data_IF_837668227485
#
_entry.id   IF_837668227485
#
_cell.length_a   1.000
_cell.length_b   1.000
_cell.length_c   1.000
_cell.angle_alpha   90.00
_cell.angle_beta   90.00
_cell.angle_gamma   90.00
#
_symmetry.space_group_name_H-M   'P 1'
#
loop_
_entity.id
_entity.type
_entity.pdbx_description
1 polymer ?
#
# COMPACT_ATOMS: atom_id res chain seq x y z
N UNK A 1 -25.82 3.74 38.24
CA UNK A 1 -25.51 4.18 36.62
C UNK A 1 -23.50 4.82 37.28
N UNK A 2 -22.75 4.78 36.52
CA UNK A 2 -21.35 4.55 37.19
C UNK A 2 -21.18 6.25 36.39
N UNK A 3 -20.38 7.04 36.73
CA UNK A 3 -20.29 8.18 36.28
C UNK A 3 -19.85 8.06 35.05
N UNK A 4 -19.87 9.17 33.84
CA UNK A 4 -19.35 8.63 32.50
C UNK A 4 -17.81 9.47 32.98
N UNK A 5 -17.63 10.42 33.61
CA UNK A 5 -15.97 10.71 33.95
C UNK A 5 -15.01 9.39 34.64
N UNK A 6 -15.82 8.42 35.13
CA UNK A 6 -15.74 7.44 35.88
C UNK A 6 -15.15 6.15 35.13
N UNK A 7 -15.89 5.94 34.24
CA UNK A 7 -16.09 5.00 32.96
C UNK A 7 -15.21 5.37 32.28
N UNK A 8 -14.94 6.92 31.81
CA UNK A 8 -13.32 6.79 30.98
C UNK A 8 -12.14 7.10 31.74
N UNK A 9 -12.20 6.92 32.81
CA UNK A 9 -10.91 7.01 33.80
C UNK A 9 -10.34 8.86 33.76
N UNK A 10 -11.22 9.29 33.93
CA UNK A 10 -10.73 10.80 33.61
C UNK A 10 -11.42 11.91 34.84
N UNK A 11 -10.94 13.07 34.93
CA UNK A 11 -11.81 13.30 36.05
C UNK A 11 -12.86 14.53 35.91
N UNK A 12 -13.34 14.96 36.61
CA UNK A 12 -14.36 16.38 36.11
C UNK A 12 -14.13 17.55 35.73
N UNK A 13 -14.19 17.91 34.83
CA UNK A 13 -13.29 18.94 34.09
C UNK A 13 -12.22 18.84 32.87
N UNK A 14 -12.16 17.73 32.75
CA UNK A 14 -10.56 17.51 31.60
C UNK A 14 -10.95 18.03 30.66
N UNK A 15 -10.26 18.06 29.91
CA UNK A 15 -10.16 18.97 28.65
C UNK A 15 -10.96 17.71 27.02
N UNK A 16 -11.29 18.21 26.48
CA UNK A 16 -11.92 17.48 25.31
C UNK A 16 -10.61 16.17 24.66
N UNK A 17 -9.69 16.84 24.90
CA UNK A 17 -8.52 16.19 24.04
C UNK A 17 -7.99 14.88 25.49
N UNK A 18 -8.08 14.96 26.14
CA UNK A 18 -8.15 14.00 27.53
C UNK A 18 -9.04 13.16 27.55
N UNK A 19 -10.38 13.46 27.60
CA UNK A 19 -11.63 12.84 26.98
C UNK A 19 -11.96 12.03 25.81
N UNK A 20 -11.12 12.52 24.87
CA UNK A 20 -11.15 11.67 23.53
C UNK A 20 -10.11 10.64 23.58
N UNK A 21 -8.81 11.16 24.34
CA UNK A 21 -7.69 10.09 24.30
C UNK A 21 -8.15 8.42 25.16
N UNK A 22 -8.90 9.05 26.53
CA UNK A 22 -9.10 8.06 27.20
C UNK A 22 -9.94 7.10 26.60
N UNK A 23 -11.29 7.70 25.94
CA UNK A 23 -11.93 6.66 24.84
C UNK A 23 -11.51 5.97 23.91
N UNK A 24 -10.28 6.03 23.45
CA UNK A 24 -9.26 5.47 22.65
C UNK A 24 -8.70 4.73 23.32
N UNK A 25 -7.94 4.71 24.49
CA UNK A 25 -7.36 3.45 25.43
C UNK A 25 -8.73 2.71 25.71
N UNK A 26 -9.34 2.39 25.73
CA UNK A 26 -10.54 1.98 26.06
C UNK A 26 -11.26 0.95 25.26
N UNK A 27 -11.43 2.14 24.22
CA UNK A 27 -12.11 1.33 22.61
C UNK A 27 -11.00 0.27 22.27
N UNK A 28 -9.59 0.64 22.06
CA UNK A 28 -8.86 0.02 21.81
C UNK A 28 -8.41 -1.19 22.64
N UNK A 29 -8.60 -1.33 23.94
CA UNK A 29 -8.74 -2.36 25.26
C UNK A 29 -9.69 -3.74 25.07
N UNK A 30 -10.94 -2.70 24.60
CA UNK A 30 -12.57 -3.90 24.51
C UNK A 30 -12.88 -3.56 23.57
N UNK A 31 -12.17 -4.15 22.03
CA UNK A 31 -12.50 -3.94 20.84
C UNK A 31 -12.95 -5.21 20.44
N UNK A 32 -14.30 -5.34 20.33
CA UNK A 32 -15.36 -7.13 20.00
C UNK A 32 -14.13 -7.59 19.28
N UNK A 33 -13.06 -7.21 18.25
CA UNK A 33 -12.30 -8.26 17.07
C UNK A 33 -10.60 -8.50 18.68
N UNK A 34 -10.39 -8.08 19.35
CA UNK A 34 -9.79 -8.82 20.71
C UNK A 34 -9.77 -9.50 21.49
N UNK A 35 -11.59 -9.03 21.65
CA UNK A 35 -12.16 -9.98 22.90
C UNK A 35 -13.45 -10.59 22.42
N UNK A 36 -13.18 -11.43 21.42
CA UNK A 36 -14.07 -12.00 20.40
C UNK A 36 -15.28 -12.87 21.64
N UNK A 37 -16.39 -12.94 21.94
CA UNK A 37 -17.21 -13.73 23.01
C UNK A 37 -17.59 -13.31 24.45
N UNK A 38 -16.61 -11.79 24.38
CA UNK A 38 -16.24 -11.49 25.92
C UNK A 38 -17.42 -10.59 26.00
N UNK A 39 -18.76 -11.01 26.46
CA UNK A 39 -20.16 -10.18 27.03
C UNK A 39 -19.74 -8.64 27.47
N UNK A 40 -18.75 -9.61 29.15
CA UNK A 40 -17.70 -8.05 29.88
C UNK A 40 -17.40 -7.55 29.11
N UNK A 41 -16.57 -7.72 27.81
CA UNK A 41 -15.59 -6.66 27.27
C UNK A 41 -16.34 -5.76 26.53
N UNK A 42 -17.68 -6.15 25.71
CA UNK A 42 -18.46 -6.07 25.01
C UNK A 42 -19.56 -4.41 25.69
N UNK A 43 -19.55 -4.98 26.99
CA UNK A 43 -20.50 -4.20 27.60
C UNK A 43 -19.33 -3.06 28.39
N UNK A 44 -18.70 -3.29 28.28
CA UNK A 44 -17.12 -1.69 28.58
C UNK A 44 -17.62 -1.25 27.35
N UNK A 45 -16.78 -1.43 26.52
CA UNK A 45 -17.40 -0.93 25.31
C UNK A 45 -18.29 0.19 25.08
N UNK A 46 -19.77 -0.87 24.76
CA UNK A 46 -20.81 0.23 24.83
C UNK A 46 -21.08 0.78 26.22
N UNK A 47 -20.43 0.87 27.43
CA UNK A 47 -20.60 2.25 28.59
C UNK A 47 -19.76 3.00 27.91
N UNK A 48 -17.90 2.68 27.55
CA UNK A 48 -17.28 3.74 27.01
C UNK A 48 -17.85 4.40 25.72
N UNK A 49 -18.57 4.23 24.69
CA UNK A 49 -18.74 4.87 23.74
C UNK A 49 -19.74 5.89 24.28
N UNK A 50 -21.24 5.33 25.04
CA UNK A 50 -22.19 6.07 25.67
C UNK A 50 -21.10 7.58 26.10
N UNK A 51 -20.34 6.72 27.62
CA UNK A 51 -19.80 8.03 28.32
C UNK A 51 -19.09 9.37 27.05
N UNK A 52 -18.40 8.53 25.96
CA UNK A 52 -18.19 9.56 25.27
C UNK A 52 -18.71 10.29 24.28
N UNK A 53 -19.80 9.65 23.56
CA UNK A 53 -20.99 10.42 23.37
C UNK A 53 -21.50 11.50 23.89
N UNK A 54 -21.49 11.73 24.81
CA UNK A 54 -21.91 12.73 25.95
C UNK A 54 -21.00 13.50 26.54
N UNK A 55 -20.06 13.32 26.90
CA UNK A 55 -18.85 14.01 27.10
C UNK A 55 -17.85 14.93 26.17
N UNK A 56 -17.90 14.52 24.80
CA UNK A 56 -17.07 15.23 23.60
C UNK A 56 -18.48 16.39 23.18
N UNK A 57 -19.52 16.05 23.52
CA UNK A 57 -20.07 17.25 23.07
C UNK A 57 -20.41 18.10 23.97
N UNK A 58 -20.55 19.68 23.76
CA UNK A 58 -20.00 20.74 24.73
C UNK A 58 -21.53 20.78 25.57
N UNK A 59 -22.53 20.47 24.78
CA UNK A 59 -24.05 21.25 24.71
C UNK A 59 -24.51 19.76 26.26
N UNK A 60 -24.15 18.28 25.57
CA UNK A 60 -25.02 17.40 26.14
C UNK A 60 -23.89 16.87 27.73
N UNK A 61 -22.43 17.37 27.68
CA UNK A 61 -21.81 17.56 28.67
C UNK A 61 -22.23 18.30 29.58
N UNK A 62 -22.41 19.95 29.16
CA UNK A 62 -22.76 20.44 30.44
C UNK A 62 -24.15 20.37 30.69
N UNK A 63 -25.00 19.40 29.85
CA UNK A 63 -26.62 19.04 31.08
C UNK A 63 -26.12 18.06 31.63
N UNK A 64 -24.92 17.32 31.53
CA UNK A 64 -24.77 16.08 32.03
C UNK A 64 -24.16 16.75 33.36
N UNK A 65 -23.23 17.96 33.15
CA UNK A 65 -22.90 18.33 34.57
C UNK A 65 -23.61 18.69 35.26
N UNK A 66 -25.16 19.59 35.01
CA UNK A 66 -25.59 19.75 35.28
C UNK A 66 -26.76 19.00 36.26
N UNK A 67 -27.40 17.87 35.63
CA UNK A 67 -28.68 16.92 36.09
C UNK A 67 -28.03 15.79 36.00
N UNK A 68 -26.78 15.35 35.57
CA UNK A 68 -26.47 13.80 36.03
C UNK A 68 -26.63 13.23 34.55
N UNK A 69 -27.28 11.66 34.64
CA UNK A 69 -27.86 10.84 34.04
C UNK A 69 -29.17 11.28 33.10
N UNK A 70 -30.08 12.29 34.50
CA UNK A 70 -31.41 12.63 34.08
C UNK A 70 -31.35 14.17 33.30
N UNK A 71 -30.09 14.42 33.22
CA UNK A 71 -30.51 16.05 31.97
C UNK A 71 -30.22 15.08 30.44
N UNK A 72 -29.44 14.20 30.51
CA UNK A 72 -28.91 13.31 29.16
C UNK A 72 -29.81 12.07 28.60
N UNK A 73 -31.16 12.08 29.67
CA UNK A 73 -32.26 10.99 29.28
C UNK A 73 -33.71 12.05 29.05
N UNK A 74 -33.62 12.95 29.51
CA UNK A 74 -35.08 14.09 29.35
C UNK A 74 -35.44 14.66 28.19
N UNK A 75 -36.76 14.04 27.75
CA UNK A 75 -37.53 15.23 26.43
C UNK A 75 -37.07 15.86 25.54
N UNK A 76 -37.03 14.70 24.01
CA UNK A 76 -37.50 15.40 22.74
C UNK A 76 -36.42 15.12 21.47
N UNK A 77 -35.66 14.48 21.71
CA UNK A 77 -34.86 13.75 20.57
C UNK A 77 -34.46 12.18 21.00
N UNK A 78 -34.78 11.40 20.81
CA UNK A 78 -34.48 9.61 21.59
C UNK A 78 -33.11 9.57 20.82
N UNK A 79 -32.79 9.18 21.70
CA UNK A 79 -31.29 8.90 21.89
C UNK A 79 -31.74 7.31 22.20
N UNK A 80 -31.95 5.99 21.79
CA UNK A 80 -32.08 4.73 22.29
C UNK A 80 -30.53 4.51 22.46
N UNK A 81 -29.90 4.41 24.02
CA UNK A 81 -28.83 4.13 24.36
C UNK A 81 -28.29 2.93 22.97
N UNK A 82 -26.80 2.93 22.46
CA UNK A 82 -27.05 1.84 21.13
C UNK A 82 -27.28 1.19 21.73
N UNK A 83 -27.75 0.22 21.15
CA UNK A 83 -28.81 -0.83 20.90
C UNK A 83 -27.47 -1.98 20.37
N UNK A 84 -27.11 -1.90 19.60
CA UNK A 84 -26.19 -2.42 18.57
C UNK A 84 -25.09 -1.59 18.83
N UNK A 85 -23.64 -2.70 18.40
CA UNK A 85 -22.21 -2.66 18.31
C UNK A 85 -22.01 -1.45 16.82
N UNK A 86 -22.99 -1.86 15.50
CA UNK A 86 -23.26 -0.94 14.37
C UNK A 86 -23.57 0.11 14.93
N UNK A 87 -24.27 0.61 15.76
CA UNK A 87 -24.81 1.83 16.18
C UNK A 87 -23.67 3.03 16.76
N UNK A 88 -22.78 2.08 17.48
CA UNK A 88 -21.57 2.43 17.73
C UNK A 88 -20.28 2.90 16.69
N UNK A 89 -20.03 1.73 15.95
CA UNK A 89 -19.06 2.15 15.04
C UNK A 89 -19.67 3.02 13.50
N UNK A 90 -20.90 3.42 13.41
CA UNK A 90 -21.62 4.35 12.50
C UNK A 90 -21.53 5.86 13.21
N UNK A 91 -21.50 5.84 14.03
CA UNK A 91 -21.42 7.21 14.90
C UNK A 91 -19.94 7.91 15.08
N UNK A 92 -19.18 6.49 15.71
CA UNK A 92 -17.34 7.04 15.46
C UNK A 92 -16.36 6.84 14.80
N UNK A 93 -17.02 5.93 13.96
CA UNK A 93 -16.07 5.91 12.35
C UNK A 93 -14.89 6.34 12.08
N UNK A 94 -14.64 7.60 12.27
CA UNK A 94 -13.54 8.95 11.85
C UNK A 94 -12.59 8.67 13.02
N UNK A 95 -13.06 8.24 14.22
CA UNK A 95 -12.46 8.19 15.62
C UNK A 95 -11.49 6.80 15.74
N UNK A 96 -12.38 5.95 14.63
CA UNK A 96 -11.48 4.27 14.48
C UNK A 96 -10.52 4.50 13.43
N UNK A 97 -10.94 5.30 12.27
CA UNK A 97 -10.06 5.60 10.76
C UNK A 97 -8.95 5.93 10.84
N UNK A 98 -8.66 7.09 12.04
CA UNK A 98 -7.27 7.66 12.43
C UNK A 98 -6.26 7.12 13.38
N UNK A 99 -6.74 5.56 13.80
CA UNK A 99 -6.11 4.91 14.94
C UNK A 99 -5.53 3.73 14.12
N UNK A 100 -4.75 3.68 13.05
CA UNK A 100 -3.76 3.03 12.61
C UNK A 100 -3.69 1.82 12.68
N UNK A 101 -4.64 0.93 11.65
CA UNK A 101 -4.33 -0.37 11.58
C UNK A 101 -5.33 -0.52 10.58
N UNK A 102 -4.13 -1.12 9.15
CA UNK A 102 -4.85 -1.76 8.04
C UNK A 102 -6.16 -2.64 7.71
N UNK A 103 -7.61 -2.30 7.17
CA UNK A 103 -8.11 -3.48 7.05
C UNK A 103 -9.89 -2.53 7.06
N UNK A 104 -10.14 -2.41 5.61
CA UNK A 104 -11.15 -2.43 4.86
C UNK A 104 -12.12 -2.57 5.93
N UNK A 105 -12.85 -1.68 6.40
CA UNK A 105 -14.48 -1.22 6.93
C UNK A 105 -14.76 -0.09 6.42
N UNK A 106 -14.01 1.25 6.08
CA UNK A 106 -13.98 2.50 5.79
C UNK A 106 -14.75 2.77 4.84
N UNK A 107 -15.07 2.14 3.87
CA UNK A 107 -15.62 2.08 2.72
C UNK A 107 -17.14 1.82 2.53
N UNK A 108 -17.80 0.97 3.90
CA UNK A 108 -18.90 0.53 3.77
C UNK A 108 -20.01 1.48 4.14
N UNK A 109 -19.54 2.48 5.18
CA UNK A 109 -20.58 3.30 6.12
C UNK A 109 -20.64 4.61 6.17
N UNK A 110 -19.87 5.08 4.79
CA UNK A 110 -19.71 6.52 4.13
C UNK A 110 -20.56 6.61 3.02
N UNK A 111 -21.86 6.03 3.71
CA UNK A 111 -23.08 6.25 2.30
C UNK A 111 -23.90 7.77 2.16
N UNK A 112 -23.34 8.92 2.63
CA UNK A 112 -23.67 10.22 2.33
C UNK A 112 -23.56 9.93 0.76
N UNK A 113 -24.37 10.09 0.19
CA UNK A 113 -24.69 10.07 -1.13
C UNK A 113 -24.80 11.51 -1.46
N UNK A 114 -23.91 12.24 -1.83
CA UNK A 114 -23.13 13.28 -2.21
C UNK A 114 -22.49 12.44 -3.76
N UNK A 115 -23.27 12.37 -4.53
CA UNK A 115 -22.67 11.84 -5.96
C UNK A 115 -21.43 12.05 -6.43
N UNK A 116 -20.95 10.62 -5.93
CA UNK A 116 -19.52 10.76 -6.49
C UNK A 116 -19.32 10.14 -7.32
N UNK A 117 -19.17 11.69 -8.29
CA UNK A 117 -18.79 10.62 -9.97
C UNK A 117 -17.81 9.90 -10.10
N UNK A 118 -18.53 9.58 -10.45
CA UNK A 118 -17.30 7.54 -11.28
C UNK A 118 -16.36 7.99 -11.47
N UNK A 119 -15.47 8.28 -10.80
CA UNK A 119 -13.79 8.21 -10.59
C UNK A 119 -13.71 7.27 -11.81
N UNK A 120 -12.65 7.36 -12.53
CA UNK A 120 -12.40 6.15 -13.20
C UNK A 120 -11.17 5.03 -12.51
N UNK A 121 -11.08 3.80 -12.47
CA UNK A 121 -10.53 2.81 -11.97
C UNK A 121 -9.14 2.88 -12.24
N UNK A 122 -8.47 2.47 -10.86
CA UNK A 122 -7.38 2.59 -10.91
C UNK A 122 -6.40 1.47 -11.73
N UNK A 123 -5.29 1.56 -12.16
CA UNK A 123 -4.48 0.59 -12.94
C UNK A 123 -3.49 0.34 -12.26
N UNK A 124 -3.27 -0.80 -12.25
CA UNK A 124 -2.09 -2.05 -11.69
C UNK A 124 -1.22 -2.59 -12.80
N UNK A 125 0.11 -2.10 -12.01
CA UNK A 125 1.09 -2.43 -13.26
C UNK A 125 2.07 -3.02 -12.66
N UNK A 126 2.92 -4.42 -12.96
CA UNK A 126 4.08 -4.98 -12.34
C UNK A 126 5.04 -4.44 -13.03
N UNK A 127 5.93 -3.72 -12.56
CA UNK A 127 7.37 -3.33 -13.75
C UNK A 127 8.36 -3.99 -13.13
N UNK A 128 9.13 -5.47 -14.38
CA UNK A 128 10.19 -5.92 -13.70
C UNK A 128 11.20 -4.65 -13.97
N UNK A 129 12.17 -4.63 -12.66
CA UNK A 129 13.70 -4.01 -12.92
C UNK A 129 14.47 -5.10 -12.45
N UNK A 130 15.49 -4.26 -12.91
CA UNK A 130 17.35 -4.93 -13.08
C UNK A 130 17.90 -4.34 -12.06
N UNK A 131 19.28 -5.16 -11.49
CA UNK A 131 19.79 -4.04 -10.67
C UNK A 131 20.65 -3.59 -11.07
N UNK A 132 20.70 -3.28 -11.90
CA UNK A 132 21.51 -2.13 -12.96
C UNK A 132 20.67 -1.11 -13.12
N UNK A 133 18.78 -0.94 -13.00
CA UNK A 133 18.08 0.25 -12.79
C UNK A 133 17.59 0.62 -11.69
N UNK A 134 18.11 -0.61 -10.60
CA UNK A 134 18.26 -0.21 -9.06
C UNK A 134 19.37 0.59 -8.97
N UNK A 135 19.89 0.10 -9.17
CA UNK A 135 21.34 1.22 -9.01
C UNK A 135 21.71 2.49 -9.17
N UNK A 136 20.95 2.82 -10.71
CA UNK A 136 21.28 3.93 -11.65
C UNK A 136 19.91 5.04 -11.04
N UNK A 137 19.36 4.39 -10.49
CA UNK A 137 17.68 5.15 -10.86
C UNK A 137 17.48 5.28 -12.87
N UNK A 138 16.38 4.67 -12.57
CA UNK A 138 16.38 4.96 -14.33
C UNK A 138 14.85 5.26 -14.85
N UNK A 139 14.63 6.02 -15.72
CA UNK A 139 13.31 6.32 -16.29
C UNK A 139 12.96 5.25 -17.32
N UNK A 140 11.57 4.68 -17.13
CA UNK A 140 10.86 3.78 -18.35
C UNK A 140 9.74 4.10 -18.66
N UNK A 141 9.69 4.04 -19.82
CA UNK A 141 8.74 3.71 -20.89
C UNK A 141 7.60 3.05 -21.09
N UNK A 142 6.44 2.74 -20.56
CA UNK A 142 6.01 1.35 -20.17
C UNK A 142 4.32 2.02 -20.74
N UNK A 143 4.06 1.17 -22.40
CA UNK A 143 3.22 0.91 -22.85
C UNK A 143 2.34 0.49 -22.28
N UNK A 144 0.63 0.89 -22.00
CA UNK A 144 -0.69 0.28 -21.14
C UNK A 144 -1.38 0.59 -21.74
N UNK A 145 -2.43 -0.63 -22.23
CA UNK A 145 -3.34 0.01 -22.56
C UNK A 145 -4.83 0.18 -21.38
N UNK A 146 -5.17 1.15 -21.68
CA UNK A 146 -6.13 2.07 -20.56
C UNK A 146 -6.96 2.57 -21.47
N UNK A 147 -8.44 3.05 -20.79
CA UNK A 147 -9.47 4.05 -21.06
C UNK A 147 -8.98 5.27 -20.67
N UNK A 148 -8.74 6.03 -22.29
CA UNK A 148 -8.20 7.58 -22.00
C UNK A 148 -9.17 8.17 -22.51
N UNK A 149 -9.44 9.28 -22.14
CA UNK A 149 -10.60 10.09 -23.01
C UNK A 149 -10.97 10.84 -24.49
N UNK A 150 -12.02 10.20 -24.96
CA UNK A 150 -12.46 10.56 -26.17
C UNK A 150 -12.12 12.05 -26.58
N UNK A 151 -11.37 11.83 -27.71
CA UNK A 151 -10.70 12.71 -28.00
C UNK A 151 -11.55 13.94 -29.12
N UNK A 152 -12.86 12.64 -29.91
CA UNK A 152 -13.64 13.47 -30.81
C UNK A 152 -14.81 13.74 -29.79
N UNK A 153 -15.15 13.67 -28.75
CA UNK A 153 -16.27 14.23 -27.96
C UNK A 153 -15.35 14.89 -26.54
N UNK A 154 -14.04 15.13 -26.21
CA UNK A 154 -13.15 15.67 -25.22
C UNK A 154 -14.06 14.71 -23.76
N UNK A 155 -14.41 13.62 -23.72
CA UNK A 155 -15.35 13.14 -22.62
C UNK A 155 -16.38 13.30 -22.29
N UNK A 156 -17.11 14.68 -22.62
CA UNK A 156 -18.74 14.57 -22.34
C UNK A 156 -19.68 13.16 -23.46
N UNK A 157 -19.45 12.44 -23.95
CA UNK A 157 -20.10 11.39 -24.53
C UNK A 157 -21.09 11.56 -26.00
N UNK A 158 -21.18 13.22 -26.23
CA UNK A 158 -22.01 13.71 -27.09
C UNK A 158 -20.95 13.40 -28.20
N UNK A 159 -22.13 13.56 -29.50
CA UNK A 159 -21.71 14.28 -30.93
C UNK A 159 -20.80 15.48 -30.93
N UNK A 160 -20.12 16.09 -31.57
CA UNK A 160 -19.66 17.50 -31.72
C UNK A 160 -21.15 18.43 -31.93
N UNK A 161 -20.77 19.42 -31.25
CA UNK A 161 -21.90 20.44 -31.11
C UNK A 161 -23.26 20.31 -30.12
N UNK A 162 -22.69 18.78 -29.56
CA UNK A 162 -24.42 18.57 -28.76
C UNK A 162 -23.83 18.45 -27.06
N UNK A 163 -24.67 18.74 -26.38
CA UNK A 163 -24.33 18.23 -25.03
C UNK A 163 -25.32 17.87 -24.45
N UNK A 164 -24.71 17.71 -23.17
CA UNK A 164 -25.55 16.65 -22.14
C UNK A 164 -26.84 17.53 -21.70
N UNK A 165 -27.87 16.85 -21.72
CA UNK A 165 -29.12 17.34 -21.35
C UNK A 165 -29.79 16.74 -20.30
N UNK A 166 -30.52 17.72 -19.37
CA UNK A 166 -30.81 17.21 -18.08
C UNK A 166 -32.33 16.03 -18.18
N UNK A 167 -32.15 14.99 -17.34
CA UNK A 167 -33.08 14.04 -17.47
C UNK A 167 -34.45 14.69 -16.79
N UNK A 168 -35.57 14.74 -17.83
CA UNK A 168 -36.77 15.07 -17.58
C UNK A 168 -37.21 14.23 -16.66
N UNK A 169 -37.08 13.09 -16.12
CA UNK A 169 -38.01 11.98 -15.17
C UNK A 169 -37.51 12.63 -13.68
N UNK A 170 -35.65 12.95 -13.66
CA UNK A 170 -35.28 13.37 -12.20
C UNK A 170 -35.02 14.63 -12.21
N UNK A 171 -34.85 15.69 -13.07
CA UNK A 171 -35.22 17.14 -13.30
C UNK A 171 -33.52 17.31 -12.77
N UNK A 172 -32.46 16.33 -12.92
CA UNK A 172 -31.25 16.23 -12.89
C UNK A 172 -30.76 15.42 -11.72
N UNK A 173 -31.39 15.44 -10.67
CA UNK A 173 -31.22 14.54 -9.30
C UNK A 173 -30.51 13.53 -9.58
N UNK A 174 -30.94 12.73 -10.37
CA UNK A 174 -30.29 11.28 -11.01
C UNK A 174 -31.70 10.16 -9.97
N UNK A 175 -32.20 10.60 -8.72
CA UNK A 175 -32.87 9.53 -8.14
C UNK A 175 -34.48 9.67 -8.84
N UNK A 176 -35.29 9.21 -8.29
CA UNK A 176 -36.70 9.38 -8.30
C UNK A 176 -37.40 8.49 -6.98
N UNK A 177 -37.93 9.62 -6.23
CA UNK A 177 -39.01 9.05 -4.64
C UNK A 177 -40.37 8.26 -5.21
N UNK A 178 -40.11 7.00 -4.74
CA UNK A 178 -41.24 6.59 -4.54
C UNK A 178 -42.08 6.54 -3.29
N UNK A 179 -43.34 7.25 -3.29
CA UNK A 179 -43.77 6.75 -1.84
C UNK A 179 -44.90 5.65 -2.00
N UNK A 180 -44.75 4.86 -0.66
CA UNK A 180 -45.33 3.71 -0.67
C UNK A 180 -46.32 3.35 0.52
N UNK A 181 -47.26 3.56 0.68
CA UNK A 181 -48.13 3.70 2.13
C UNK A 181 -47.93 1.95 2.24
N UNK A 182 -48.04 2.21 3.58
CA UNK A 182 -47.26 0.44 4.42
C UNK A 182 -48.66 0.70 5.51
N UNK A 183 -48.39 -0.08 5.95
CA UNK A 183 -49.34 -0.49 7.40
C UNK A 183 -48.67 0.31 8.62
N UNK A 184 -48.06 1.11 8.66
CA UNK A 184 -47.12 1.59 9.85
C UNK A 184 -46.90 3.03 9.12
N UNK A 185 -47.23 3.76 8.07
CA UNK A 185 -47.57 4.97 7.50
C UNK A 185 -46.85 5.02 5.98
N UNK A 186 -46.42 5.96 5.91
CA UNK A 186 -45.69 6.49 4.77
C UNK A 186 -44.16 6.56 4.49
N UNK A 187 -43.57 5.20 3.95
CA UNK A 187 -42.59 5.18 3.12
C UNK A 187 -42.11 5.48 2.06
N UNK A 188 -40.78 6.65 1.95
CA UNK A 188 -40.40 7.08 1.45
C UNK A 188 -39.16 6.52 0.57
N UNK A 189 -39.25 5.58 -0.62
CA UNK A 189 -38.13 4.77 -1.11
C UNK A 189 -37.33 5.35 -2.50
N UNK A 190 -36.25 5.66 -2.20
CA UNK A 190 -35.40 6.86 -2.88
C UNK A 190 -34.60 5.39 -4.22
N UNK A 191 -34.58 5.42 -5.46
CA UNK A 191 -34.17 4.54 -5.97
C UNK A 191 -33.69 5.33 -7.49
N UNK A 192 -32.10 4.98 -7.65
CA UNK A 192 -31.69 5.52 -9.07
C UNK A 192 -32.90 5.54 -10.19
N UNK A 193 -32.68 6.98 -10.79
CA UNK A 193 -33.65 7.19 -12.23
C UNK A 193 -33.38 6.32 -13.06
N UNK A 194 -34.25 5.13 -13.39
CA UNK A 194 -34.67 4.43 -14.78
C UNK A 194 -33.79 4.80 -16.25
N UNK A 195 -34.17 6.22 -16.15
CA UNK A 195 -33.71 6.68 -17.19
C UNK A 195 -32.51 7.35 -17.61
N UNK A 196 -31.85 7.80 -16.62
CA UNK A 196 -30.54 8.17 -16.70
C UNK A 196 -29.37 7.49 -15.41
N UNK A 197 -29.88 6.34 -15.34
CA UNK A 197 -29.12 5.44 -14.16
C UNK A 197 -28.58 5.96 -13.26
N UNK A 198 -29.24 6.61 -12.50
CA UNK A 198 -28.59 7.58 -11.55
C UNK A 198 -27.27 8.80 -11.87
N UNK A 199 -27.36 8.55 -13.15
CA UNK A 199 -26.60 10.18 -13.61
C UNK A 199 -26.77 11.55 -13.72
N UNK A 200 -28.23 11.36 -13.35
CA UNK A 200 -29.19 13.01 -13.64
C UNK A 200 -28.69 13.46 -15.02
N UNK A 201 -28.33 13.03 -16.02
CA UNK A 201 -27.80 13.73 -17.47
C UNK A 201 -28.06 12.32 -18.15
N UNK A 202 -28.80 13.07 -20.03
CA UNK A 202 -28.88 12.01 -20.95
C UNK A 202 -28.84 12.65 -22.22
N UNK A 203 -27.75 11.47 -22.71
CA UNK A 203 -27.23 11.80 -24.04
C UNK A 203 -28.16 11.47 -25.28
N UNK A 204 -28.61 12.72 -25.85
CA UNK A 204 -29.63 12.72 -26.98
C UNK A 204 -28.73 12.54 -28.64
N UNK A 205 -27.89 12.38 -28.63
CA UNK A 205 -26.89 12.26 -29.60
C UNK A 205 -25.64 11.87 -29.26
N UNK A 206 -25.78 10.28 -28.85
CA UNK A 206 -24.24 9.65 -28.68
C UNK A 206 -22.88 9.91 -29.81
N UNK A 207 -21.77 10.15 -29.04
CA UNK A 207 -20.49 10.45 -30.11
C UNK A 207 -20.10 8.81 -30.53
N UNK A 208 -20.20 8.73 -31.64
CA UNK A 208 -19.67 7.83 -32.78
C UNK A 208 -18.76 6.83 -32.24
N UNK A 209 -17.42 7.63 -31.90
CA UNK A 209 -16.15 6.88 -31.57
C UNK A 209 -16.03 6.49 -30.57
N UNK A 210 -16.61 6.76 -29.32
CA UNK A 210 -16.83 6.37 -28.07
C UNK A 210 -18.76 5.61 -27.84
N UNK A 211 -19.55 5.96 -28.52
CA UNK A 211 -20.64 5.38 -28.14
C UNK A 211 -21.95 5.81 -27.05
N UNK A 212 -21.35 6.98 -26.59
CA UNK A 212 -21.95 7.58 -25.12
C UNK A 212 -21.15 7.86 -23.85
N UNK A 213 -19.51 6.80 -23.65
CA UNK A 213 -19.11 6.60 -22.92
C UNK A 213 -18.07 7.83 -22.73
N UNK A 214 -17.79 8.21 -23.51
CA UNK A 214 -16.80 9.47 -22.84
C UNK A 214 -15.72 9.04 -23.21
N UNK A 215 -14.99 7.98 -22.67
CA UNK A 215 -14.15 7.25 -23.15
C UNK A 215 -13.65 6.45 -23.87
N UNK A 216 -12.41 6.12 -24.61
CA UNK A 216 -11.91 5.12 -25.79
C UNK A 216 -10.44 4.07 -25.08
N UNK A 217 -10.67 2.80 -25.56
CA UNK A 217 -9.51 1.62 -25.05
C UNK A 217 -8.50 2.39 -25.61
N UNK A 218 -7.32 2.21 -25.05
CA UNK A 218 -5.95 2.67 -26.39
C UNK A 218 -4.57 2.91 -25.28
N UNK A 219 -4.08 1.87 -26.20
CA UNK A 219 -2.00 1.84 -25.81
C UNK A 219 -1.72 3.41 -25.04
N UNK A 220 -1.22 3.71 -24.26
CA UNK A 220 -0.97 5.09 -24.16
C UNK A 220 0.50 4.94 -22.76
N UNK A 221 1.55 5.15 -23.93
CA UNK A 221 2.67 5.80 -23.62
C UNK A 221 3.29 6.58 -21.57
N UNK A 222 3.46 5.79 -20.64
CA UNK A 222 3.62 6.53 -19.78
C UNK A 222 5.00 6.13 -18.99
N UNK A 223 5.78 7.29 -18.71
CA UNK A 223 7.22 7.16 -17.87
C UNK A 223 7.20 6.85 -16.93
N UNK A 224 7.94 6.57 -15.97
CA UNK A 224 7.61 5.74 -14.68
C UNK A 224 9.31 5.95 -14.56
N UNK A 225 9.36 6.88 -13.34
CA UNK A 225 10.67 6.55 -12.31
C UNK A 225 10.86 6.07 -11.47
N UNK A 226 11.84 5.17 -11.95
CA UNK A 226 12.57 3.89 -10.72
C UNK A 226 13.67 4.68 -9.76
N UNK A 227 13.18 4.88 -8.43
CA UNK A 227 14.00 5.55 -7.31
C UNK A 227 15.09 5.08 -7.45
N UNK A 228 16.47 5.23 -6.99
CA UNK A 228 17.51 4.44 -6.58
C UNK A 228 17.40 3.46 -5.34
N UNK A 229 17.57 2.41 -5.29
CA UNK A 229 17.26 1.56 -3.88
C UNK A 229 16.19 0.81 -3.89
N UNK A 230 15.20 0.54 -5.05
CA UNK A 230 14.09 0.51 -4.82
C UNK A 230 14.02 -1.32 -4.49
N UNK A 231 13.15 -1.77 -3.79
CA UNK A 231 13.09 -3.12 -3.05
C UNK A 231 11.72 -3.64 -3.82
N UNK A 232 11.52 -5.02 -3.80
CA UNK A 232 11.03 -5.99 -4.61
C UNK A 232 9.51 -5.81 -3.69
N UNK A 233 8.36 -5.73 -4.22
CA UNK A 233 6.78 -5.39 -3.95
C UNK A 233 6.78 -3.68 -3.30
N UNK A 234 7.44 -2.86 -3.48
CA UNK A 234 7.32 -1.66 -3.55
C UNK A 234 6.57 -1.14 -4.58
N UNK A 235 5.57 0.14 -3.85
CA UNK A 235 4.99 0.42 -5.26
C UNK A 235 5.46 2.24 -5.53
N UNK A 236 5.01 2.38 -6.53
CA UNK A 236 4.90 3.75 -6.70
C UNK A 236 3.45 4.67 -7.50
N UNK A 237 2.51 5.33 -6.80
CA UNK A 237 1.10 5.85 -7.51
C UNK A 237 1.52 7.18 -7.96
N UNK A 238 0.61 7.10 -9.19
CA UNK A 238 1.00 7.91 -10.24
C UNK A 238 -0.17 8.56 -10.59
N UNK A 239 -0.57 9.44 -10.00
CA UNK A 239 -2.03 10.21 -9.79
C UNK A 239 -2.90 10.85 -11.29
N UNK A 240 -4.38 10.18 -11.23
CA UNK A 240 -5.03 10.34 -12.89
C UNK A 240 -3.91 9.51 -13.67
N UNK A 241 -2.90 9.44 -14.01
CA UNK A 241 -2.18 7.90 -14.64
C UNK A 241 -3.53 6.87 -15.17
N UNK A 242 -4.30 6.66 -14.60
CA UNK A 242 -4.87 4.83 -14.07
C UNK A 242 -6.06 5.30 -16.11
N UNK A 243 -7.11 4.69 -15.84
CA UNK A 243 -8.28 4.77 -16.39
C UNK A 243 -8.94 6.25 -16.30
N UNK A 244 -9.54 6.97 -17.59
CA UNK A 244 -10.14 7.87 -17.41
C UNK A 244 -11.49 7.06 -16.76
N UNK A 245 -12.59 8.41 -16.22
CA UNK A 245 -13.47 8.48 -15.46
C UNK A 245 -14.23 8.39 -17.00
N UNK A 246 -16.01 8.06 -16.66
CA UNK A 246 -17.02 7.86 -17.32
C UNK A 246 -17.35 9.54 -17.53
N UNK A 247 -17.94 10.24 -18.27
CA UNK A 247 -18.48 11.44 -18.96
C UNK A 247 -17.88 12.71 -18.47
N UNK A 248 -16.21 12.54 -18.72
CA UNK A 248 -15.40 13.52 -17.75
C UNK A 248 -14.96 13.54 -16.75
N UNK A 249 -15.42 12.53 -16.23
CA UNK A 249 -14.97 12.23 -14.56
C UNK A 249 -13.39 12.45 -14.50
N UNK A 250 -13.02 12.60 -13.21
CA UNK A 250 -11.40 12.46 -12.93
C UNK A 250 -10.75 11.29 -13.55
N UNK A 251 -9.70 10.94 -13.68
CA UNK A 251 -9.16 9.65 -14.12
C UNK A 251 -8.52 8.96 -12.87
N UNK A 252 -8.68 7.79 -13.05
CA UNK A 252 -7.76 7.12 -11.63
C UNK A 252 -6.76 7.17 -11.49
N UNK A 253 -5.65 6.32 -10.60
CA UNK A 253 -4.56 6.24 -10.34
C UNK A 253 -3.73 4.84 -11.32
N UNK A 254 -2.51 5.37 -11.52
CA UNK A 254 -1.61 4.21 -11.91
C UNK A 254 -1.00 3.77 -10.32
N UNK A 255 -0.74 2.63 -10.25
CA UNK A 255 -0.02 1.63 -9.64
C UNK A 255 0.75 1.39 -9.96
N UNK A 256 1.95 1.88 -9.78
CA UNK A 256 3.08 0.81 -10.24
C UNK A 256 3.93 0.01 -8.81
N UNK A 257 3.91 -1.58 -9.42
CA UNK A 257 4.32 -2.18 -8.34
C UNK A 257 6.24 -3.15 -8.94
N UNK A 258 7.13 -2.19 -8.04
CA UNK A 258 8.52 -2.69 -8.35
C UNK A 258 8.72 -4.61 -8.21
N UNK A 259 9.18 -5.12 -9.49
CA UNK A 259 9.52 -6.69 -9.05
C UNK A 259 11.17 -6.93 -9.74
N UNK A 260 12.17 -6.92 -8.77
CA UNK A 260 13.36 -7.29 -8.95
C UNK A 260 13.37 -8.67 -10.05
N UNK A 261 13.98 -8.75 -11.32
CA UNK A 261 14.78 -9.63 -11.98
C UNK A 261 15.99 -10.35 -11.52
N UNK A 262 16.20 -11.97 -11.21
CA UNK A 262 17.37 -12.19 -10.64
C UNK A 262 18.10 -12.16 -12.30
N UNK A 263 19.74 -11.82 -11.29
CA UNK A 263 20.78 -11.27 -12.06
C UNK A 263 21.59 -12.83 -12.04
N UNK A 264 22.10 -12.67 -13.44
CA UNK A 264 23.00 -14.03 -13.74
C UNK A 264 24.16 -14.18 -12.58
N UNK A 265 24.58 -13.13 -12.50
CA UNK A 265 26.04 -13.11 -11.55
C UNK A 265 25.79 -12.36 -10.38
N UNK A 266 24.76 -11.69 -9.83
CA UNK A 266 24.91 -11.16 -8.17
C UNK A 266 23.51 -11.48 -7.50
N UNK A 267 24.09 -11.80 -6.43
CA UNK A 267 22.99 -11.58 -5.61
C UNK A 267 22.62 -10.65 -4.74
N UNK A 268 21.16 -10.02 -4.42
CA UNK A 268 21.18 -8.85 -3.74
C UNK A 268 20.69 -9.55 -1.87
N UNK A 269 21.50 -9.05 -1.63
CA UNK A 269 21.23 -9.42 0.18
C UNK A 269 20.87 -7.90 0.78
N UNK A 270 19.94 -7.25 1.15
CA UNK A 270 19.21 -6.46 1.30
C UNK A 270 19.73 -5.13 0.23
N UNK A 271 21.07 -4.32 1.11
CA UNK A 271 21.56 -3.08 -0.34
C UNK A 271 22.90 -3.71 -0.63
N UNK A 272 23.29 -5.06 0.53
CA UNK A 272 24.52 -5.70 -0.74
C UNK A 272 24.66 -6.26 -1.79
N UNK A 273 25.73 -6.57 -1.97
CA UNK A 273 25.63 -7.03 -3.84
C UNK A 273 26.85 -8.51 -3.51
N UNK A 274 26.53 -9.66 -3.94
CA UNK A 274 27.26 -10.85 -3.03
C UNK A 274 27.65 -11.56 -4.69
N UNK A 275 28.66 -11.44 -5.11
CA UNK A 275 29.52 -12.40 -6.27
C UNK A 275 29.94 -13.37 -5.79
N UNK A 276 30.13 -14.62 -6.57
CA UNK A 276 31.07 -15.37 -6.59
C UNK A 276 32.47 -15.45 -7.41
N UNK A 277 33.21 -15.53 -6.62
CA UNK A 277 34.41 -15.28 -7.63
C UNK A 277 35.47 -16.21 -7.42
N UNK A 278 35.79 -17.11 -8.54
CA UNK A 278 36.33 -18.47 -9.12
C UNK A 278 37.87 -18.19 -9.32
N UNK A 279 38.73 -18.64 -8.49
CA UNK A 279 40.35 -18.33 -8.34
C UNK A 279 40.87 -19.18 -8.55
N UNK A 280 42.02 -18.95 -9.18
CA UNK A 280 43.48 -20.51 -9.27
C UNK A 280 43.77 -20.31 -8.00
N UNK A 281 44.19 -21.93 -7.78
CA UNK A 281 45.04 -22.45 -6.76
C UNK A 281 46.31 -21.63 -6.34
N UNK A 282 47.24 -21.24 -7.47
CA UNK A 282 47.98 -20.01 -7.43
C UNK A 282 47.82 -18.83 -6.72
N UNK A 283 46.86 -18.00 -7.10
CA UNK A 283 46.45 -16.67 -6.69
C UNK A 283 45.77 -17.08 -5.18
N UNK A 284 45.29 -18.09 -4.69
CA UNK A 284 44.91 -18.35 -3.14
C UNK A 284 45.94 -18.18 -2.11
N UNK A 285 47.11 -19.63 -2.85
CA UNK A 285 48.16 -19.52 -1.68
C UNK A 285 48.60 -17.89 -1.34
N UNK A 286 49.53 -17.47 -2.74
CA UNK A 286 50.31 -16.36 -3.14
C UNK A 286 49.86 -15.37 -3.01
N UNK A 287 48.44 -15.16 -3.05
CA UNK A 287 47.73 -13.91 -2.93
C UNK A 287 48.61 -13.39 -4.73
N UNK A 288 47.27 -12.05 -4.32
CA UNK A 288 47.37 -11.48 -6.01
C UNK A 288 46.05 -10.00 -6.31
N UNK A 289 46.10 -10.04 -7.45
CA UNK A 289 45.22 -8.94 -7.61
C UNK A 289 44.00 -9.92 -8.83
N UNK A 290 42.69 -9.35 -8.37
CA UNK A 290 41.74 -9.84 -9.97
C UNK A 290 41.08 -8.89 -10.21
N UNK A 291 40.15 -8.84 -11.21
CA UNK A 291 39.91 -7.23 -11.83
C UNK A 291 37.75 -8.06 -11.16
N UNK A 292 37.30 -7.82 -10.68
CA UNK A 292 36.05 -7.91 -10.01
C UNK A 292 34.99 -6.94 -10.93
N UNK A 293 34.36 -7.65 -11.49
CA UNK A 293 32.95 -6.80 -11.78
C UNK A 293 31.88 -6.45 -11.45
N UNK A 294 31.76 -4.85 -11.11
CA UNK A 294 30.46 -4.26 -10.22
C UNK A 294 29.04 -3.51 -11.22
N UNK A 295 28.17 -3.11 -10.58
CA UNK A 295 27.25 -2.33 -11.09
C UNK A 295 27.88 -1.31 -11.51
N UNK A 296 28.88 -0.32 -10.97
CA UNK A 296 29.64 0.60 -11.34
C UNK A 296 30.83 0.53 -12.11
N UNK A 297 31.06 -0.42 -12.92
CA UNK A 297 32.07 -0.78 -13.68
C UNK A 297 32.76 -2.14 -13.18
N UNK A 298 34.55 -2.30 -13.26
CA UNK A 298 35.10 -2.90 -12.64
C UNK A 298 36.17 -2.54 -11.82
N UNK A 299 36.57 -3.12 -10.70
CA UNK A 299 37.62 -3.05 -9.68
C UNK A 299 38.42 -3.83 -9.90
N UNK A 300 39.55 -3.20 -9.06
CA UNK A 300 40.46 -4.24 -8.79
C UNK A 300 40.76 -4.80 -7.14
N UNK A 301 40.67 -6.13 -6.50
CA UNK A 301 40.53 -6.50 -5.49
C UNK A 301 41.33 -7.23 -5.32
N UNK A 302 42.22 -6.93 -3.85
CA UNK A 302 43.57 -7.42 -3.61
C UNK A 302 42.77 -9.22 -3.04
N UNK A 303 43.75 -10.04 -3.09
CA UNK A 303 43.19 -11.27 -2.48
C UNK A 303 44.33 -11.56 -1.51
N UNK A 304 44.19 -11.91 -0.24
CA UNK A 304 45.40 -12.10 0.84
C UNK A 304 45.77 -13.41 0.99
N UNK A 305 46.63 -13.41 0.97
CA UNK A 305 47.82 -14.73 0.92
C UNK A 305 46.87 -16.01 1.91
N UNK A 306 46.96 -17.32 0.97
CA UNK A 306 46.22 -17.99 2.39
C UNK A 306 45.17 -17.97 2.26
N UNK A 307 43.74 -17.23 1.48
CA UNK A 307 42.51 -17.03 1.17
C UNK A 307 42.14 -18.73 1.51
N UNK A 308 40.79 -18.77 2.77
CA UNK A 308 40.17 -19.38 2.32
C UNK A 308 39.26 -19.83 1.19
N UNK A 309 38.76 -21.00 0.80
CA UNK A 309 37.38 -21.18 -0.33
C UNK A 309 36.42 -21.00 0.64
N UNK A 310 35.38 -19.69 0.18
CA UNK A 310 33.60 -19.54 0.83
C UNK A 310 34.17 -18.34 1.41
N UNK A 311 35.25 -17.81 1.78
CA UNK A 311 36.03 -16.31 2.18
C UNK A 311 35.05 -15.47 1.69
N UNK A 312 34.57 -14.47 2.65
CA UNK A 312 33.51 -12.87 1.94
C UNK A 312 35.03 -12.18 1.79
N UNK A 313 35.24 -11.19 1.16
CA UNK A 313 35.73 -9.91 0.45
C UNK A 313 34.82 -8.97 0.97
N UNK A 314 34.93 -8.30 1.46
CA UNK A 314 34.02 -6.91 1.39
C UNK A 314 34.42 -5.76 1.18
N UNK A 315 34.37 -5.47 -0.37
CA UNK A 315 34.57 -4.05 -1.02
C UNK A 315 33.28 -2.81 -0.85
N UNK A 316 33.71 -2.05 0.48
CA UNK A 316 32.88 -0.95 0.79
C UNK A 316 31.97 -0.23 -0.23
N UNK A 317 30.88 0.74 -0.08
CA UNK A 317 30.26 1.52 -0.77
C UNK A 317 29.88 1.26 -1.90
N UNK A 318 30.12 0.07 -1.88
CA UNK A 318 30.18 -0.84 -3.81
C UNK A 318 28.54 -1.47 -4.26
N UNK A 319 27.89 -1.73 -3.19
CA UNK A 319 26.28 -2.02 -3.31
C UNK A 319 25.05 -1.78 -4.43
N UNK A 320 24.10 -1.61 -3.62
CA UNK A 320 23.13 -0.97 -3.85
C UNK A 320 22.83 0.76 -2.98
N UNK A 321 22.65 1.31 -3.61
CA UNK A 321 21.88 2.86 -2.12
C UNK A 321 20.82 2.14 -1.66
N UNK A 322 20.44 2.41 -0.97
CA UNK A 322 19.32 2.84 0.52
C UNK A 322 18.46 4.16 -0.18
N UNK A 323 16.95 3.06 -0.28
CA UNK A 323 15.86 3.96 -0.66
C UNK A 323 15.45 5.37 0.14
N UNK A 324 15.52 6.57 -0.32
CA UNK A 324 15.27 8.03 0.06
C UNK A 324 16.85 8.07 1.58
N UNK A 325 17.66 7.31 1.53
CA UNK A 325 19.06 7.56 2.25
C UNK A 325 19.95 7.88 0.98
N UNK A 326 21.16 8.40 1.75
CA UNK A 326 22.37 8.73 0.80
C UNK A 326 23.30 7.24 1.55
N UNK A 327 22.93 6.26 2.27
CA UNK A 327 23.79 5.23 2.29
C UNK A 327 24.19 4.04 0.73
N UNK A 328 24.88 3.73 1.04
CA UNK A 328 25.56 2.27 0.02
C UNK A 328 25.41 1.33 0.35
N UNK A 329 25.17 0.64 0.26
CA UNK A 329 25.16 -1.02 0.59
C UNK A 329 26.95 -1.59 0.12
N UNK A 330 27.52 -2.51 0.35
CA UNK A 330 28.79 -3.54 0.34
C UNK A 330 28.57 -3.82 -1.05
N UNK A 331 29.76 -4.42 -1.12
CA UNK A 331 29.97 -5.20 -2.37
C UNK A 331 30.83 -6.73 -1.78
N UNK A 332 30.40 -7.64 -1.44
CA UNK A 332 30.76 -9.08 -0.76
C UNK A 332 30.91 -10.18 -1.87
N UNK A 333 32.94 -10.44 -2.12
CA UNK A 333 33.45 -11.15 -3.00
C UNK A 333 33.18 -12.17 -2.45
N UNK A 334 32.63 -13.65 -2.85
CA UNK A 334 32.97 -14.87 -2.14
C UNK A 334 33.97 -15.62 -2.68
N UNK A 335 35.09 -15.69 -2.32
CA UNK A 335 36.25 -16.51 -3.03
C UNK A 335 35.85 -18.03 -3.25
N UNK A 336 35.67 -18.23 -4.10
CA UNK A 336 36.14 -19.83 -4.86
C UNK A 336 37.15 -20.44 -5.25
N UNK A 337 37.58 -21.31 -4.82
CA UNK A 337 39.02 -22.29 -5.56
C UNK A 337 38.54 -22.96 -6.79
N UNK A 338 39.19 -22.70 -7.93
CA UNK A 338 38.64 -23.14 -9.45
C UNK A 338 39.41 -24.63 -9.36
N UNK A 339 38.95 -25.63 -9.39
CA UNK A 339 39.58 -26.65 -9.43
C UNK A 339 39.74 -27.37 -10.92
N UNK A 340 40.54 -27.47 -11.79
CA UNK A 340 40.67 -27.75 -12.69
C UNK A 340 40.08 -29.05 -12.80
N UNK A 341 39.42 -30.15 -13.78
CA UNK A 341 38.84 -30.91 -13.92
C UNK A 341 39.94 -32.41 -14.83
N UNK A 342 40.36 -31.14 -16.13
CA UNK A 342 41.89 -31.96 -16.64
C UNK A 342 42.99 -31.51 -16.48
N UNK A 343 44.21 -32.28 -16.45
CA UNK A 343 45.13 -31.95 -16.61
C UNK A 343 46.02 -32.51 -17.03
N UNK A 344 47.32 -32.24 -17.65
CA UNK A 344 48.27 -32.76 -18.45
C UNK A 344 49.32 -33.35 -17.66
N UNK A 345 50.26 -34.25 -18.18
CA UNK A 345 50.93 -35.27 -17.19
C UNK A 345 52.18 -34.31 -16.37
N UNK A 346 52.44 -32.88 -17.14
CA UNK A 346 53.13 -32.56 -16.20
C UNK A 346 52.68 -31.46 -15.18
N UNK A 347 51.17 -31.29 -15.24
CA UNK A 347 50.62 -30.63 -13.79
C UNK A 347 50.69 -31.80 -13.40
N UNK A 348 49.93 -33.26 -13.72
CA UNK A 348 49.92 -34.20 -12.52
C UNK A 348 51.41 -34.42 -11.80
N UNK A 349 52.39 -34.24 -12.20
CA UNK A 349 53.45 -34.83 -12.06
C UNK A 349 53.67 -33.33 -10.53
N UNK A 350 54.11 -32.00 -10.85
CA UNK A 350 53.82 -30.93 -9.71
C UNK A 350 52.64 -31.05 -8.93
N UNK A 351 51.73 -31.36 -8.75
CA UNK A 351 50.79 -31.93 -7.82
C UNK A 351 50.85 -32.96 -6.97
N UNK A 352 51.48 -34.19 -7.46
CA UNK A 352 51.96 -35.44 -6.94
C UNK A 352 53.17 -34.71 -6.15
N UNK A 353 53.77 -33.88 -6.99
CA UNK A 353 55.49 -33.50 -5.70
C UNK A 353 54.99 -32.45 -4.55
N UNK A 354 53.93 -31.80 -4.93
CA UNK A 354 53.15 -30.87 -4.10
C UNK A 354 52.33 -31.19 -2.87
N UNK A 355 52.06 -32.95 -3.14
CA UNK A 355 51.41 -33.20 -2.37
C UNK A 355 52.32 -33.90 -1.38
N UNK A 356 53.92 -34.26 -1.57
CA UNK A 356 54.34 -34.94 -0.79
C UNK A 356 55.37 -33.92 0.24
N UNK A 357 55.31 -32.78 -0.54
CA UNK A 357 55.88 -31.22 0.52
C UNK A 357 54.97 -30.97 1.19
N UNK A 358 53.51 -31.29 1.25
CA UNK A 358 52.52 -30.32 1.70
C UNK A 358 51.46 -31.11 2.07
N UNK A 359 51.51 -31.96 3.14
CA UNK A 359 50.34 -32.68 3.89
C UNK A 359 49.17 -31.75 4.66
N UNK A 360 48.22 -31.96 4.69
CA UNK A 360 47.61 -31.36 5.29
C UNK A 360 46.40 -32.08 5.88
N UNK A 361 46.19 -32.47 7.55
CA UNK A 361 45.01 -33.08 7.95
C UNK A 361 43.69 -32.67 7.58
N UNK A 362 42.74 -33.41 7.37
CA UNK A 362 41.27 -33.46 7.01
C UNK A 362 41.37 -32.42 8.33
N UNK A 363 40.27 -31.54 8.30
CA UNK A 363 39.82 -30.86 9.91
C UNK A 363 38.08 -30.97 9.64
N UNK A 364 37.49 -31.55 10.45
CA UNK A 364 36.14 -31.73 10.63
C UNK A 364 35.05 -30.76 11.55
N UNK A 365 34.69 -30.05 10.60
CA UNK A 365 33.77 -28.91 11.77
C UNK A 365 32.67 -28.73 11.54
N UNK A 366 31.67 -28.77 12.44
CA UNK A 366 30.13 -28.76 12.65
C UNK A 366 29.78 -27.70 11.55
N UNK A 367 28.57 -28.26 10.80
CA UNK A 367 27.86 -27.38 10.10
C UNK A 367 27.32 -26.05 10.91
N UNK A 368 27.78 -24.88 10.70
CA UNK A 368 27.03 -24.15 11.17
C UNK A 368 25.93 -23.25 9.93
#
# INVERSE_FOLDING_TARGET
MRDYYEILGVQKGSSSKEIKNAYRKMAFKYHPDKNQGNESAEKKFKEAAEAYDVLSNDEKRSRYDQFGHAGVRGNGAGHPGFTDLNDIFSNFGDIFENMGGGGGFGDFFNSNSRQRRSRGTDLKLTLPVTLEDIFSGKVKTVRVQKYILCDDCNGNGCAKGHSLNQCSICNGTGEVRKVQQSFLGQVVNVQPCYNCSGKGKVISNPCKNCSGDGRVRRHSSIEIEIPPGVVTGSYLTKRGAGNAGEMGSPSGNLIVIFDEVDHPLYLRDENDIIVDAYIDYSTAVFGGKIEVPTLSGKIKLKIPKGIKGGQLLRVRNKGLPELNSHRIGDFLVRININIPKNFNSKVKKIIEELKQEIYIEPEFKKFR
#
